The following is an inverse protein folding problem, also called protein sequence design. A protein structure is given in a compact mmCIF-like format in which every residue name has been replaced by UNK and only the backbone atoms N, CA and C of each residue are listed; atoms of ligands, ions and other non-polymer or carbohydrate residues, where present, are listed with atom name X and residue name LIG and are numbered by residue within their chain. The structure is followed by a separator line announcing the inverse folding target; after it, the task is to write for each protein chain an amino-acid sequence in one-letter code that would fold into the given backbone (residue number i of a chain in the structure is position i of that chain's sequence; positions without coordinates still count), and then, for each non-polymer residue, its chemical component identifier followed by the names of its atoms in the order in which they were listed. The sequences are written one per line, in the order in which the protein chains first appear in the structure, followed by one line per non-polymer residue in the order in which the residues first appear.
data_IF_075400455623
#
_entry.id   IF_075400455623
#
_cell.length_a   1.000
_cell.length_b   1.000
_cell.length_c   1.000
_cell.angle_alpha   90.00
_cell.angle_beta   90.00
_cell.angle_gamma   90.00
#
_symmetry.space_group_name_H-M   'P 1'
#
loop_
_entity.id
_entity.type
_entity.pdbx_description
1 polymer ?
#
# COMPACT_ATOMS: atom_id res chain seq x y z
N UNK A 1 -19.07 9.59 -22.64
CA UNK A 1 -17.26 9.54 -22.80
C UNK A 1 -17.18 11.32 -22.27
N UNK A 2 -16.71 11.76 -21.31
CA UNK A 2 -16.52 12.61 -21.03
C UNK A 2 -15.33 13.60 -21.42
N UNK A 3 -15.27 15.16 -21.78
CA UNK A 3 -14.33 15.83 -22.12
C UNK A 3 -12.69 15.71 -22.42
N UNK A 4 -12.36 15.66 -20.75
CA UNK A 4 -11.38 15.79 -20.49
C UNK A 4 -10.93 14.30 -20.36
N UNK A 5 -11.45 13.37 -20.36
CA UNK A 5 -11.02 11.69 -20.76
C UNK A 5 -10.61 11.44 -22.02
N UNK A 6 -12.10 11.76 -23.52
CA UNK A 6 -11.69 11.94 -24.53
C UNK A 6 -10.52 12.92 -25.06
N UNK A 7 -9.85 14.18 -24.21
CA UNK A 7 -8.89 14.77 -24.71
C UNK A 7 -7.50 14.28 -24.25
N UNK A 8 -7.58 13.88 -23.54
CA UNK A 8 -6.82 12.75 -22.59
C UNK A 8 -6.25 11.42 -24.04
N UNK A 9 -7.11 10.48 -23.96
CA UNK A 9 -7.20 9.76 -25.50
C UNK A 9 -6.55 10.35 -26.47
N UNK A 10 -6.99 11.54 -27.16
CA UNK A 10 -6.43 12.25 -28.93
C UNK A 10 -4.55 12.42 -28.23
N UNK A 11 -4.41 12.50 -26.50
CA UNK A 11 -2.84 12.71 -26.72
C UNK A 11 -2.43 11.29 -27.03
N UNK A 12 -2.77 10.24 -26.68
CA UNK A 12 -2.26 8.94 -26.98
C UNK A 12 -2.88 8.70 -28.24
N UNK A 13 -3.29 9.16 -28.99
CA UNK A 13 -4.15 8.35 -30.44
C UNK A 13 -3.25 9.26 -31.44
N UNK A 14 -2.53 10.32 -31.18
CA UNK A 14 -1.19 11.72 -31.72
C UNK A 14 -0.04 11.02 -31.27
N UNK A 15 -0.04 10.53 -30.31
CA UNK A 15 1.53 10.04 -29.59
C UNK A 15 0.82 8.55 -28.76
N UNK A 16 1.00 7.44 -29.51
CA UNK A 16 0.79 6.08 -28.85
C UNK A 16 1.70 5.49 -28.08
N UNK A 17 1.02 5.15 -27.19
CA UNK A 17 2.22 4.57 -25.98
C UNK A 17 3.04 3.09 -26.77
N UNK A 18 4.37 3.30 -25.91
CA UNK A 18 5.15 2.31 -26.76
C UNK A 18 5.89 2.70 -28.10
N UNK A 19 5.49 3.72 -28.73
CA UNK A 19 6.05 4.48 -29.91
C UNK A 19 7.46 5.41 -29.83
N UNK A 20 8.38 5.44 -30.60
CA UNK A 20 9.55 6.12 -30.89
C UNK A 20 9.47 7.36 -31.57
N UNK A 21 9.75 8.72 -30.75
CA UNK A 21 9.46 10.16 -31.11
C UNK A 21 10.87 10.89 -31.18
N UNK A 22 10.80 11.95 -31.75
CA UNK A 22 11.83 12.77 -32.23
C UNK A 22 11.50 13.47 -31.16
N UNK A 23 12.83 14.46 -31.22
CA UNK A 23 12.84 15.18 -29.88
C UNK A 23 11.57 16.48 -29.85
N UNK A 24 11.01 16.93 -31.14
CA UNK A 24 9.83 17.84 -31.68
C UNK A 24 8.89 17.56 -31.21
N UNK A 25 8.53 15.84 -31.65
CA UNK A 25 7.31 15.03 -31.18
C UNK A 25 7.25 15.15 -30.01
N UNK A 26 8.04 14.72 -28.91
CA UNK A 26 8.27 14.54 -27.33
C UNK A 26 8.12 16.00 -26.81
N UNK A 27 8.40 17.16 -27.08
CA UNK A 27 8.00 18.51 -26.88
C UNK A 27 6.86 19.05 -27.13
N UNK A 28 6.18 18.52 -28.16
CA UNK A 28 4.66 18.62 -28.57
C UNK A 28 4.12 17.93 -28.09
N UNK A 29 3.65 16.80 -27.30
CA UNK A 29 3.32 16.01 -26.38
C UNK A 29 2.87 16.38 -24.99
N UNK A 30 4.58 17.04 -24.66
CA UNK A 30 4.95 17.37 -23.48
C UNK A 30 3.86 18.49 -23.27
N UNK A 31 4.27 19.22 -24.19
CA UNK A 31 2.98 20.88 -24.08
C UNK A 31 1.57 20.49 -24.18
N UNK A 32 1.07 19.10 -24.78
CA UNK A 32 -0.51 18.86 -25.02
C UNK A 32 -0.80 18.67 -23.85
N UNK A 33 0.35 17.36 -23.10
CA UNK A 33 -0.38 16.56 -21.53
C UNK A 33 -0.03 17.94 -20.66
N UNK A 34 1.23 18.89 -20.38
CA UNK A 34 0.55 19.71 -19.85
C UNK A 34 -0.58 21.02 -19.64
N UNK A 35 -0.95 21.02 -20.77
CA UNK A 35 -2.09 21.60 -21.14
C UNK A 35 -3.40 21.35 -20.82
N UNK A 36 -3.10 19.80 -21.11
CA UNK A 36 -4.52 19.34 -20.22
C UNK A 36 -4.71 19.31 -18.86
N UNK A 37 -3.40 18.86 -18.27
CA UNK A 37 -2.93 18.89 -16.63
C UNK A 37 -3.70 20.28 -15.80
N UNK A 38 -3.23 21.34 -16.78
CA UNK A 38 -4.09 22.97 -16.47
C UNK A 38 -5.05 22.90 -16.49
N UNK A 39 -6.04 22.91 -17.05
CA UNK A 39 -7.33 23.27 -17.95
C UNK A 39 -8.35 22.88 -17.01
N UNK A 40 -9.22 23.46 -16.41
CA UNK A 40 -9.85 23.39 -15.53
C UNK A 40 -10.66 22.56 -15.96
N UNK A 41 -11.59 21.38 -15.55
CA UNK A 41 -12.73 20.51 -15.36
C UNK A 41 -13.65 20.93 -15.12
N UNK A 42 -14.49 21.29 -16.59
CA UNK A 42 -16.04 21.99 -16.32
C UNK A 42 -17.13 20.92 -16.02
N UNK A 43 -16.90 19.54 -16.70
CA UNK A 43 -18.10 18.75 -16.37
C UNK A 43 -16.83 17.61 -15.16
N UNK A 44 -16.95 16.98 -14.74
CA UNK A 44 -16.41 15.49 -14.23
C UNK A 44 -17.18 14.07 -14.42
N UNK A 45 -16.11 13.35 -14.56
CA UNK A 45 -16.79 12.21 -15.08
C UNK A 45 -17.19 11.89 -13.66
N UNK A 46 -18.14 10.57 -13.86
CA UNK A 46 -18.51 9.89 -13.02
C UNK A 46 -17.69 8.63 -12.68
N UNK A 47 -17.62 7.83 -11.44
CA UNK A 47 -17.04 6.89 -11.02
C UNK A 47 -16.46 5.93 -11.74
N UNK A 48 -17.90 5.32 -12.33
CA UNK A 48 -18.09 4.17 -12.85
C UNK A 48 -17.44 4.60 -14.42
N UNK A 49 -18.11 5.75 -15.26
CA UNK A 49 -16.59 6.50 -16.41
C UNK A 49 -15.72 6.26 -16.43
N UNK A 50 -14.78 7.29 -15.30
CA UNK A 50 -13.29 7.34 -14.70
C UNK A 50 -12.89 5.74 -15.09
N UNK A 51 -13.62 4.87 -14.37
CA UNK A 51 -12.77 3.09 -14.15
C UNK A 51 -13.30 2.69 -15.76
N UNK A 52 -14.23 2.42 -16.51
CA UNK A 52 -14.64 1.93 -17.71
C UNK A 52 -13.53 2.44 -18.13
N UNK A 53 -13.29 4.02 -18.60
CA UNK A 53 -12.26 4.10 -19.39
C UNK A 53 -10.83 3.59 -19.00
N UNK A 54 -10.37 4.00 -17.91
CA UNK A 54 -9.31 3.44 -17.23
C UNK A 54 -9.14 1.53 -17.86
N UNK A 55 -10.18 1.03 -17.60
CA UNK A 55 -10.52 -0.28 -18.46
C UNK A 55 -10.08 -0.31 -19.39
N UNK A 56 -10.88 0.50 -20.12
CA UNK A 56 -10.80 0.31 -21.74
C UNK A 56 -9.79 0.68 -22.21
N UNK A 57 -9.15 1.47 -21.99
CA UNK A 57 -7.82 1.83 -22.97
C UNK A 57 -6.39 1.70 -21.98
N UNK A 58 -6.36 1.15 -20.80
CA UNK A 58 -5.16 0.99 -20.50
C UNK A 58 -3.91 0.04 -21.18
N UNK A 59 -3.95 -0.91 -21.61
CA UNK A 59 -3.16 -0.96 -23.24
C UNK A 59 -2.51 0.10 -24.01
N UNK A 60 -3.73 1.07 -24.04
CA UNK A 60 -3.63 2.57 -24.94
C UNK A 60 -2.85 3.76 -24.47
N UNK A 61 -3.19 3.74 -23.17
CA UNK A 61 -2.65 4.88 -22.20
C UNK A 61 -1.49 4.59 -20.97
N UNK A 62 -1.01 5.91 -20.72
CA UNK A 62 -0.38 5.83 -19.65
C UNK A 62 -1.06 6.22 -18.39
N UNK A 63 -1.25 5.44 -17.29
CA UNK A 63 -2.23 5.70 -16.49
C UNK A 63 -0.91 5.94 -15.16
N UNK A 64 -1.13 7.71 -15.35
CA UNK A 64 -0.17 7.99 -13.96
C UNK A 64 -0.86 8.75 -13.25
N UNK A 65 -0.22 8.76 -11.70
CA UNK A 65 -0.46 10.01 -10.90
C UNK A 65 -1.32 10.82 -10.95
N UNK A 66 -1.24 11.67 -11.77
CA UNK A 66 -1.06 13.09 -12.27
C UNK A 66 -2.42 12.90 -12.92
N UNK A 67 -2.78 11.94 -14.18
CA UNK A 67 -4.23 11.23 -14.44
C UNK A 67 -5.06 11.14 -13.35
N UNK A 68 -5.38 10.26 -12.50
CA UNK A 68 -6.22 10.49 -11.11
C UNK A 68 -5.99 11.52 -9.90
N UNK A 69 -4.86 12.50 -9.87
CA UNK A 69 -4.89 13.67 -9.24
C UNK A 69 -5.64 14.35 -10.20
N UNK A 70 -5.94 14.42 -11.34
CA UNK A 70 -7.21 15.33 -12.03
C UNK A 70 -8.35 15.14 -11.43
N UNK A 71 -8.89 14.20 -11.19
CA UNK A 71 -9.98 13.48 -11.12
C UNK A 71 -10.33 13.22 -9.46
N UNK A 72 -9.63 13.91 -8.53
CA UNK A 72 -9.69 13.36 -7.51
C UNK A 72 -10.82 13.70 -7.08
N UNK A 73 -11.99 14.63 -7.32
CA UNK A 73 -13.16 14.76 -6.41
C UNK A 73 -14.24 13.95 -6.83
N UNK A 74 -13.56 12.98 -7.83
CA UNK A 74 -14.50 11.49 -8.48
C UNK A 74 -14.54 10.58 -7.56
N UNK A 75 -13.11 10.05 -7.13
CA UNK A 75 -12.81 9.49 -6.51
C UNK A 75 -12.93 9.21 -4.89
N UNK A 76 -12.35 10.16 -4.46
CA UNK A 76 -11.87 10.59 -2.98
C UNK A 76 -13.02 9.94 -2.11
N UNK A 77 -13.76 10.09 -2.14
CA UNK A 77 -15.32 9.92 -1.47
C UNK A 77 -15.34 8.39 -1.43
N UNK A 78 -15.27 8.02 -2.57
CA UNK A 78 -15.67 6.45 -2.61
C UNK A 78 -14.18 6.10 -1.98
N UNK A 79 -13.86 6.13 -1.89
CA UNK A 79 -12.12 5.80 -1.03
C UNK A 79 -11.69 5.81 0.27
N UNK A 80 -12.47 6.86 1.17
CA UNK A 80 -12.76 7.11 2.07
C UNK A 80 -13.81 6.51 2.63
N UNK A 81 -15.09 6.36 1.94
CA UNK A 81 -16.35 5.57 2.54
C UNK A 81 -17.06 4.74 2.17
N UNK A 82 -16.54 4.51 0.59
CA UNK A 82 -16.81 3.35 -0.11
C UNK A 82 -15.81 2.44 -0.40
N UNK A 83 -16.02 1.39 -1.76
CA UNK A 83 -14.72 0.82 -1.93
C UNK A 83 -14.58 0.09 -3.26
N UNK A 84 -15.81 0.90 -4.44
CA UNK A 84 -15.31 0.20 -5.69
C UNK A 84 -13.89 0.97 -5.98
N UNK A 85 -13.85 2.16 -6.02
CA UNK A 85 -12.30 2.54 -6.53
C UNK A 85 -10.87 1.53 -6.02
N UNK A 86 -11.27 1.42 -4.57
CA UNK A 86 -10.13 0.84 -4.46
C UNK A 86 -9.70 -0.75 -4.48
N UNK A 87 -11.42 -1.41 -5.05
CA UNK A 87 -11.23 -2.70 -5.57
C UNK A 87 -10.73 -2.69 -6.85
N UNK A 88 -11.41 -1.58 -7.88
CA UNK A 88 -10.51 -1.10 -9.03
C UNK A 88 -9.57 -0.86 -9.13
N UNK A 89 -8.52 -0.22 -7.97
CA UNK A 89 -7.04 0.27 -7.83
C UNK A 89 -6.39 -1.70 -7.89
N UNK A 90 -6.94 -2.62 -6.82
CA UNK A 90 -6.08 -3.63 -6.90
C UNK A 90 -6.68 -4.48 -8.68
N UNK A 91 -7.71 -4.61 -9.02
CA UNK A 91 -8.10 -5.04 -9.80
C UNK A 91 -7.05 -4.55 -11.14
N UNK A 92 -7.02 -3.59 -11.47
CA UNK A 92 -6.01 -3.03 -12.26
C UNK A 92 -4.26 -2.84 -12.02
N UNK A 93 -4.01 -3.26 -10.71
CA UNK A 93 -2.59 -3.44 -10.39
C UNK A 93 -2.29 -2.34 -10.14
N UNK A 94 -2.80 -1.70 -9.44
CA UNK A 94 -2.65 -0.31 -9.86
C UNK A 94 -2.52 1.03 -8.31
N UNK A 95 -2.87 -0.60 -7.17
CA UNK A 95 -2.56 0.17 -5.74
C UNK A 95 -1.25 0.70 -5.02
N UNK A 96 -0.19 0.75 -5.90
CA UNK A 96 0.99 1.59 -5.96
C UNK A 96 0.58 3.02 -6.09
N UNK A 97 -0.44 3.60 -7.13
CA UNK A 97 -0.17 4.67 -7.31
C UNK A 97 -0.83 5.50 -6.03
N UNK A 98 -1.18 4.96 -4.67
CA UNK A 98 -1.70 5.54 -3.37
C UNK A 98 -1.17 6.12 -2.49
N UNK A 99 0.65 5.82 -2.73
CA UNK A 99 1.16 6.54 -1.89
C UNK A 99 1.69 7.85 -2.37
N UNK A 100 1.31 8.27 -3.50
CA UNK A 100 1.28 9.74 -4.89
C UNK A 100 0.45 10.64 -4.01
N UNK A 101 -0.97 10.32 -3.27
CA UNK A 101 -2.06 10.63 -2.54
C UNK A 101 -1.76 11.20 -1.08
N UNK A 102 -0.78 10.74 -0.80
CA UNK A 102 -0.83 10.19 1.35
C UNK A 102 -1.92 10.13 1.84
N UNK A 103 -2.23 8.75 0.90
CA UNK A 103 -3.40 7.75 1.51
C UNK A 103 -2.66 6.53 1.94
N UNK A 104 -3.28 5.77 2.69
CA UNK A 104 -3.10 4.66 3.25
C UNK A 104 -3.19 3.25 2.14
N UNK A 105 -2.40 2.50 2.08
CA UNK A 105 -2.80 1.60 1.53
C UNK A 105 -3.41 0.16 2.25
N UNK A 106 -3.15 0.55 3.77
CA UNK A 106 -3.81 -0.33 4.51
C UNK A 106 -5.49 -0.14 4.62
N UNK A 107 -5.91 1.46 4.15
CA UNK A 107 -7.12 1.35 4.51
C UNK A 107 -7.79 1.37 2.54
N UNK A 108 -7.18 1.32 2.05
CA UNK A 108 -7.52 0.48 0.72
C UNK A 108 -7.75 -0.70 1.35
N UNK A 109 -6.95 -1.65 1.29
CA UNK A 109 -7.02 -2.86 1.42
C UNK A 109 -8.28 -3.52 2.52
N UNK A 110 -8.12 -2.85 3.43
CA UNK A 110 -9.65 -2.91 4.71
C UNK A 110 -10.70 -2.37 3.79
N UNK A 111 -10.97 -1.70 3.23
CA UNK A 111 -11.93 -1.27 2.87
C UNK A 111 -12.82 -2.08 1.87
N UNK A 112 -12.24 -2.77 0.80
CA UNK A 112 -11.99 -4.04 0.36
C UNK A 112 -12.67 -5.03 0.83
N UNK A 113 -12.20 -5.21 1.88
CA UNK A 113 -12.02 -6.65 2.65
C UNK A 113 -13.32 -6.78 3.15
N UNK A 114 -13.71 -5.25 4.15
CA UNK A 114 -14.97 -5.16 4.70
C UNK A 114 -16.08 -5.74 4.07
N UNK A 115 -15.73 -5.12 2.57
CA UNK A 115 -17.30 -5.75 1.67
C UNK A 115 -17.08 -7.50 1.02
N UNK A 116 -15.74 -7.51 0.74
CA UNK A 116 -15.28 -9.58 -0.18
C UNK A 116 -13.92 -10.19 0.89
N UNK A 117 -14.82 -10.20 1.65
CA UNK A 117 -13.61 -10.73 2.57
C UNK A 117 -12.48 -11.80 2.31
N UNK A 118 -12.53 -12.70 1.45
CA UNK A 118 -11.70 -13.14 0.89
C UNK A 118 -11.26 -12.56 -0.83
N UNK A 119 -11.24 -11.63 -0.77
CA UNK A 119 -10.61 -10.76 -2.41
C UNK A 119 -9.02 -10.63 -2.12
N UNK A 120 -8.55 -11.91 -2.86
CA UNK A 120 -7.45 -12.37 -2.78
C UNK A 120 -6.21 -11.20 -3.21
N UNK A 121 -6.64 -10.45 -4.07
CA UNK A 121 -5.62 -8.80 -4.24
C UNK A 121 -5.60 -8.74 -2.83
N UNK A 122 -6.45 -8.01 -2.33
CA UNK A 122 -6.70 -7.06 -1.13
C UNK A 122 -5.94 -8.37 0.31
N UNK A 123 -6.45 -9.20 0.08
CA UNK A 123 -5.78 -10.22 1.44
C UNK A 123 -4.04 -9.82 0.60
N UNK A 124 -3.53 -10.12 -0.14
CA UNK A 124 -2.07 -10.20 -0.33
C UNK A 124 -1.54 -8.82 -0.20
N UNK A 125 -1.98 -7.58 -0.53
CA UNK A 125 -1.90 -6.46 0.13
C UNK A 125 -1.48 -6.02 1.30
N UNK A 126 -2.70 -6.50 2.13
CA UNK A 126 -2.78 -5.85 4.04
C UNK A 126 -1.45 -6.99 4.36
N UNK A 127 -1.15 -8.81 3.94
CA UNK A 127 -0.56 -9.98 4.64
C UNK A 127 0.97 -9.44 4.21
N UNK A 128 0.98 -8.22 2.97
CA UNK A 128 2.32 -7.96 2.86
C UNK A 128 2.71 -6.43 3.46
N UNK A 129 1.81 -5.31 3.96
CA UNK A 129 1.81 -4.58 4.45
C UNK A 129 2.20 -5.17 6.22
N UNK A 130 1.53 -5.67 6.51
CA UNK A 130 1.71 -6.41 8.45
C UNK A 130 2.95 -7.26 8.33
N UNK A 131 3.66 -7.85 7.15
CA UNK A 131 5.08 -8.33 7.52
C UNK A 131 5.94 -7.77 7.73
N UNK A 132 6.18 -6.33 6.67
CA UNK A 132 6.90 -5.36 6.56
C UNK A 132 6.77 -4.46 7.74
N UNK A 133 5.45 -4.74 8.16
CA UNK A 133 5.91 -3.57 9.45
C UNK A 133 6.13 -4.23 10.86
N UNK A 134 5.86 -5.72 10.35
CA UNK A 134 6.66 -6.55 11.85
C UNK A 134 7.73 -6.49 11.70
N UNK A 135 8.40 -7.35 10.14
CA UNK A 135 9.42 -7.31 10.28
C UNK A 135 10.72 -5.85 10.41
N UNK A 136 10.16 -4.96 9.91
CA UNK A 136 10.63 -3.56 10.29
C UNK A 136 10.94 -3.35 11.96
N UNK A 137 9.49 -3.06 12.39
CA UNK A 137 9.49 -3.61 14.36
C UNK A 137 10.56 -4.49 14.84
N UNK A 138 10.73 -5.54 14.49
CA UNK A 138 11.56 -6.43 15.13
C UNK A 138 13.27 -5.97 14.82
N UNK A 139 13.69 -5.43 13.55
CA UNK A 139 14.47 -4.90 13.21
C UNK A 139 15.39 -4.43 14.12
N UNK A 140 14.02 -3.23 14.68
CA UNK A 140 14.55 -1.65 14.90
C UNK A 140 14.36 -2.24 16.44
N UNK A 141 13.72 -2.80 16.99
CA UNK A 141 13.92 -3.20 18.74
C UNK A 141 14.87 -3.22 19.32
N UNK A 142 16.01 -4.12 19.35
CA UNK A 142 17.17 -3.95 19.95
C UNK A 142 17.89 -2.44 19.87
N UNK A 143 17.30 -1.41 18.67
CA UNK A 143 17.59 0.16 18.88
C UNK A 143 17.10 0.55 20.26
N UNK A 144 15.86 0.36 20.66
CA UNK A 144 14.79 1.18 21.36
C UNK A 144 14.27 1.86 20.78
N UNK A 145 13.55 0.88 19.08
CA UNK A 145 12.30 1.18 18.51
C UNK A 145 11.74 0.37 18.48
N UNK A 146 10.32 0.83 18.73
CA UNK A 146 9.25 -0.17 17.97
C UNK A 146 7.84 1.51 17.59
N UNK A 147 7.93 0.59 16.19
CA UNK A 147 6.35 1.73 15.96
C UNK A 147 5.71 2.18 16.82
N UNK A 148 4.88 3.06 17.14
CA UNK A 148 4.25 3.87 17.96
C UNK A 148 2.92 2.58 18.07
N UNK A 149 2.65 2.32 19.51
CA UNK A 149 1.55 1.55 19.71
C UNK A 149 1.45 1.11 20.87
N UNK A 150 0.53 0.18 21.71
CA UNK A 150 0.47 -0.48 23.15
C UNK A 150 0.52 -2.26 22.76
N UNK A 151 0.68 -2.35 24.04
CA UNK A 151 0.96 -4.17 24.05
C UNK A 151 -0.06 -5.24 23.08
N UNK A 152 -1.73 -4.62 23.34
CA UNK A 152 -2.43 -5.20 22.61
C UNK A 152 -2.79 -4.87 21.65
N UNK A 153 -2.62 -4.06 21.21
CA UNK A 153 -2.55 -3.31 19.25
C UNK A 153 -1.80 -4.26 18.74
N UNK A 154 -0.40 -3.87 19.01
CA UNK A 154 1.00 -5.19 18.69
C UNK A 154 0.33 -6.48 18.33
N UNK A 155 0.38 -6.77 19.49
CA UNK A 155 -0.41 -8.39 19.09
C UNK A 155 -1.47 -8.44 18.72
N UNK A 156 -2.60 -8.13 18.63
CA UNK A 156 -4.10 -7.89 17.69
C UNK A 156 -3.33 -7.86 16.25
N UNK A 157 -2.46 -6.91 15.67
CA UNK A 157 -1.66 -6.91 14.30
C UNK A 157 -1.09 -8.12 14.46
N UNK A 158 -0.43 -8.80 14.90
CA UNK A 158 0.06 -9.85 14.93
C UNK A 158 -1.01 -11.01 14.41
N UNK A 159 -2.02 -11.54 15.38
CA UNK A 159 -3.10 -12.30 14.87
C UNK A 159 -3.84 -12.11 13.41
N UNK A 160 -3.93 -10.44 13.50
CA UNK A 160 -4.34 -10.24 12.34
C UNK A 160 -3.97 -10.44 10.60
N UNK A 161 -2.27 -10.49 10.58
CA UNK A 161 -1.27 -11.26 10.00
C UNK A 161 -1.76 -12.63 9.51
N UNK A 162 -1.35 -13.35 10.67
CA UNK A 162 -1.56 -14.86 11.07
C UNK A 162 -3.07 -15.19 10.30
N UNK A 163 -4.23 -15.06 10.63
CA UNK A 163 -5.42 -14.93 9.82
C UNK A 163 -5.67 -14.61 8.49
N UNK A 164 -4.86 -13.61 8.60
CA UNK A 164 -4.77 -13.22 6.80
C UNK A 164 -4.40 -13.88 5.78
N UNK A 165 -2.77 -14.73 6.21
CA UNK A 165 -1.99 -15.34 5.82
C UNK A 165 -2.95 -17.13 5.89
N UNK A 166 -3.49 -17.24 6.86
CA UNK A 166 -4.36 -18.36 6.79
C UNK A 166 -5.52 -18.37 5.80
N UNK A 167 -6.20 -17.83 5.55
CA UNK A 167 -7.63 -17.02 4.13
C UNK A 167 -6.53 -17.15 3.14
N UNK A 168 -5.59 -16.44 2.71
CA UNK A 168 -3.89 -16.99 1.23
C UNK A 168 -3.75 -18.54 1.16
N UNK A 169 -3.25 -19.23 2.36
CA UNK A 169 -3.33 -20.53 2.59
C UNK A 169 -1.63 -20.37 2.60
N UNK A 170 -0.98 -19.54 2.59
CA UNK A 170 0.32 -18.97 2.76
C UNK A 170 1.27 -19.39 4.00
N UNK A 171 2.29 -19.79 3.41
CA UNK A 171 2.98 -20.90 4.29
C UNK A 171 4.28 -20.50 3.93
N UNK A 172 5.06 -20.25 4.74
CA UNK A 172 6.45 -19.55 4.58
C UNK A 172 6.99 -19.51 6.38
N UNK A 173 7.99 -20.57 5.97
CA UNK A 173 8.86 -21.20 7.19
C UNK A 173 9.54 -19.77 7.82
N UNK A 174 10.02 -18.34 6.98
CA UNK A 174 9.88 -17.32 7.31
C UNK A 174 9.32 -16.63 8.12
N UNK A 175 7.90 -16.73 7.65
CA UNK A 175 6.72 -15.83 7.82
C UNK A 175 6.75 -16.74 9.76
N UNK A 176 6.56 -18.12 9.99
CA UNK A 176 6.43 -18.37 11.25
C UNK A 176 7.62 -17.96 11.96
N UNK A 177 8.52 -17.71 11.70
CA UNK A 177 9.72 -17.18 12.44
C UNK A 177 8.92 -16.03 13.04
N UNK A 178 9.05 -15.27 12.14
CA UNK A 178 8.41 -13.73 11.90
C UNK A 178 7.78 -13.70 13.24
N UNK A 179 6.31 -14.59 12.66
CA UNK A 179 5.28 -14.54 14.07
C UNK A 179 5.16 -14.83 15.62
N UNK A 180 6.25 -15.82 15.32
CA UNK A 180 6.82 -16.47 16.85
C UNK A 180 7.59 -14.94 17.38
N UNK A 181 8.81 -14.72 16.76
CA UNK A 181 9.33 -13.37 16.80
C UNK A 181 8.67 -12.57 17.42
N UNK A 182 7.42 -11.77 17.00
CA UNK A 182 6.94 -10.79 17.19
C UNK A 182 6.14 -11.02 18.59
N UNK A 183 5.53 -11.94 18.90
CA UNK A 183 5.22 -12.93 20.37
C UNK A 183 5.98 -13.04 21.41
N UNK A 184 7.03 -13.36 21.29
CA UNK A 184 8.43 -13.61 22.16
C UNK A 184 8.48 -12.00 22.57
N UNK A 185 8.84 -10.83 21.33
CA UNK A 185 9.90 -9.96 21.99
C UNK A 185 8.74 -8.82 22.62
N UNK A 186 7.89 -8.59 21.86
CA UNK A 186 6.73 -7.83 22.06
C UNK A 186 6.02 -7.42 23.40
N UNK A 187 5.79 -8.69 23.91
CA UNK A 187 5.80 -8.65 25.73
C UNK A 187 6.91 -7.71 26.31
N UNK A 188 7.73 -8.07 26.16
CA UNK A 188 8.95 -8.07 26.95
C UNK A 188 9.90 -6.28 26.56
N UNK A 189 9.47 -5.62 25.17
CA UNK A 189 9.37 -4.29 25.16
C UNK A 189 8.66 -3.88 25.71
N UNK A 190 7.38 -3.98 26.19
CA UNK A 190 6.42 -3.44 26.78
C UNK A 190 6.55 -3.35 28.26
N UNK A 191 7.29 -4.67 29.30
CA UNK A 191 7.58 -4.78 30.06
C UNK A 191 8.80 -3.92 30.26
N UNK A 192 9.50 -3.99 29.39
CA UNK A 192 11.00 -2.89 29.45
C UNK A 192 10.95 -1.44 30.03
N UNK A 193 9.66 -1.01 28.74
CA UNK A 193 9.35 0.29 29.18
C UNK A 193 8.47 0.68 30.42
N UNK A 194 7.57 -0.27 31.23
CA UNK A 194 7.24 -0.64 32.69
C UNK A 194 8.41 -0.36 33.67
N UNK A 195 9.04 -0.87 33.35
CA UNK A 195 10.35 -1.49 34.31
C UNK A 195 10.86 0.02 34.65
N UNK A 196 10.87 0.84 33.83
CA UNK A 196 12.11 2.23 34.00
C UNK A 196 13.36 2.06 34.25
N UNK A 197 13.70 0.32 33.90
CA UNK A 197 15.28 0.06 34.35
C UNK A 197 16.27 1.13 33.57
N UNK A 198 17.41 1.24 33.75
CA UNK A 198 18.60 1.66 33.54
C UNK A 198 19.44 0.89 32.17
N UNK A 199 19.05 -0.03 31.92
CA UNK A 199 19.88 -0.57 30.46
C UNK A 199 18.76 -0.49 29.34
N UNK A 200 19.70 -1.15 28.30
CA UNK A 200 19.60 -0.76 27.35
C UNK A 200 18.39 -2.13 27.10
N UNK A 201 17.23 -1.96 26.29
CA UNK A 201 16.71 -3.25 25.96
C UNK A 201 17.27 -4.75 25.51
N UNK A 202 18.73 -4.42 24.43
CA UNK A 202 19.26 -5.50 25.01
C UNK A 202 19.83 -6.31 25.59
N UNK A 203 20.70 -5.58 27.14
CA UNK A 203 20.83 -5.53 28.14
C UNK A 203 19.64 -6.53 29.07
N UNK A 204 18.31 -5.89 28.73
CA UNK A 204 17.02 -6.46 29.53
C UNK A 204 16.83 -7.77 29.23
N UNK A 205 17.28 -8.13 28.19
CA UNK A 205 16.93 -9.55 27.39
C UNK A 205 17.86 -10.16 27.92
N UNK A 206 18.66 -9.89 28.01
CA UNK A 206 19.98 -10.48 28.86
C UNK A 206 19.82 -11.14 30.10
N UNK A 207 18.91 -10.15 31.08
CA UNK A 207 19.02 -9.94 32.06
C UNK A 207 17.86 -11.41 32.47
N UNK A 208 16.65 -11.11 31.73
CA UNK A 208 15.26 -11.84 31.70
C UNK A 208 15.39 -13.47 30.74
N UNK A 209 17.64 -13.62 30.36
CA UNK A 209 17.76 -14.91 30.08
C UNK A 209 17.06 -15.42 28.47
N UNK A 210 17.20 -14.17 27.81
CA UNK A 210 16.57 -14.28 26.17
C UNK A 210 17.41 -14.30 25.17
N UNK A 211 17.80 -15.00 24.73
CA UNK A 211 18.73 -15.09 23.65
C UNK A 211 18.35 -13.91 22.65
N UNK A 212 19.48 -12.84 22.01
CA UNK A 212 19.10 -11.94 21.34
C UNK A 212 20.22 -12.28 19.56
N UNK A 213 20.66 -13.57 19.70
CA UNK A 213 20.92 -14.02 18.22
C UNK A 213 19.81 -14.17 17.23
N UNK A 214 18.38 -14.58 17.73
CA UNK A 214 17.43 -14.90 17.53
C UNK A 214 16.59 -13.88 16.51
N UNK A 215 17.11 -12.02 17.48
CA UNK A 215 16.18 -11.20 16.78
C UNK A 215 16.80 -10.48 15.03
N UNK A 216 17.94 -11.44 14.80
CA UNK A 216 18.58 -10.88 13.65
C UNK A 216 17.71 -11.87 12.36
N UNK A 217 16.49 -11.41 12.10
CA UNK A 217 16.33 -12.39 10.85
C UNK A 217 16.31 -12.19 9.72
N UNK A 218 16.80 -13.18 8.24
CA UNK A 218 17.42 -12.57 7.26
C UNK A 218 15.92 -11.90 6.84
N UNK A 219 16.21 -10.64 6.04
CA UNK A 219 14.99 -10.10 5.06
C UNK A 219 13.81 -11.05 4.46
N UNK A 220 12.64 -11.11 4.74
CA UNK A 220 11.34 -12.31 4.12
C UNK A 220 10.70 -11.38 2.80
N UNK A 221 11.42 -11.57 1.65
CA UNK A 221 11.29 -11.02 0.62
C UNK A 221 9.39 -11.84 0.20
N UNK A 222 8.95 -11.02 -0.15
CA UNK A 222 7.40 -11.34 -0.26
C UNK A 222 6.60 -10.65 -1.63
#
# INVERSE_FOLDING_TARGET
MNTHLKKYLEIYEKFPLNAYFSKEQRKVRHKMMTSWEKEAVDEYPSLDELMDFVTQYKNNIHITPQFFQKFQSVWREDFNHGYQFSEFLLEMDLEELIWKFDLSSMHLANQVLKRHQNHVKALKLKLKLLVRYHDFCLHELPWGVLAEGNREEELNSVTEMEETAKKLNFQAKNFEILCHNCKRYYPLWFEYLEEKTKCGFKEFLELKGVDTESIYLPYIMI
#
